data_IF_590656489048
#
_entry.id   IF_590656489048
#
_cell.length_a   1.000
_cell.length_b   1.000
_cell.length_c   1.000
_cell.angle_alpha   90.00
_cell.angle_beta   90.00
_cell.angle_gamma   90.00
#
_symmetry.space_group_name_H-M   'P 1'
#
loop_
_entity.id
_entity.type
_entity.pdbx_description
1 polymer ?
#
# COMPACT_ATOMS: atom_id res chain seq x y z
N UNK A 1 1.37 -23.03 0.25
CA UNK A 1 0.42 -21.74 0.18
C UNK A 1 -1.26 -21.60 0.41
N UNK A 2 -1.31 -21.01 1.40
CA UNK A 2 -2.82 -21.24 1.24
C UNK A 2 -3.87 -20.47 0.94
N UNK A 3 -5.06 -20.38 0.32
CA UNK A 3 -5.63 -19.32 -0.16
C UNK A 3 -6.95 -19.01 0.91
N UNK A 4 -7.17 -17.98 1.09
CA UNK A 4 -8.09 -17.37 2.03
C UNK A 4 -9.16 -16.53 1.36
N UNK A 5 -10.50 -17.33 0.72
CA UNK A 5 -11.61 -16.02 -0.13
C UNK A 5 -12.68 -15.41 1.02
N UNK A 6 -12.59 -14.29 0.83
CA UNK A 6 -13.61 -13.38 1.74
C UNK A 6 -14.22 -12.55 0.88
N UNK A 7 -15.93 -12.41 1.29
CA UNK A 7 -16.38 -12.11 0.67
C UNK A 7 -16.62 -10.36 1.22
N UNK A 8 -16.24 -9.98 2.54
CA UNK A 8 -16.00 -8.49 2.79
C UNK A 8 -15.17 -8.16 3.69
N UNK A 9 -13.89 -7.41 2.82
CA UNK A 9 -12.98 -6.80 3.46
C UNK A 9 -12.82 -5.95 5.09
N UNK A 10 -14.57 -5.25 5.47
CA UNK A 10 -15.20 -4.58 6.50
C UNK A 10 -14.96 -5.50 7.11
N UNK A 11 -15.03 -6.68 7.65
CA UNK A 11 -15.12 -7.40 8.83
C UNK A 11 -14.23 -8.70 8.75
N UNK A 12 -13.34 -8.11 9.65
CA UNK A 12 -12.39 -9.57 10.43
C UNK A 12 -12.59 -10.03 11.54
N UNK A 13 -13.54 -11.17 11.98
CA UNK A 13 -13.76 -11.51 13.28
C UNK A 13 -12.39 -11.93 14.37
N UNK A 14 -13.26 -11.29 15.39
CA UNK A 14 -12.11 -11.50 16.40
C UNK A 14 -10.68 -12.85 16.72
N UNK A 15 -9.55 -11.77 16.23
CA UNK A 15 -8.63 -13.18 16.05
C UNK A 15 -8.99 -14.09 14.79
N UNK A 16 -8.65 -13.22 13.64
CA UNK A 16 -8.98 -14.29 11.92
C UNK A 16 -7.28 -14.78 12.09
N UNK A 17 -7.45 -15.73 12.29
CA UNK A 17 -6.90 -16.90 11.84
C UNK A 17 -5.86 -16.96 10.74
N UNK A 18 -6.45 -16.37 9.83
CA UNK A 18 -5.74 -16.45 8.38
C UNK A 18 -4.22 -15.25 9.04
N UNK A 19 -4.48 -14.05 9.71
CA UNK A 19 -3.21 -13.82 10.39
C UNK A 19 -2.61 -14.44 11.47
N UNK A 20 -2.55 -15.20 12.31
CA UNK A 20 -2.23 -15.91 13.23
C UNK A 20 -0.71 -16.16 12.78
N UNK A 21 0.33 -16.00 13.36
CA UNK A 21 1.84 -15.89 13.47
C UNK A 21 2.49 -15.52 12.12
N UNK A 22 1.73 -14.49 11.75
CA UNK A 22 2.13 -13.39 10.67
C UNK A 22 2.96 -12.51 11.35
N UNK A 23 4.45 -12.71 10.56
CA UNK A 23 4.98 -11.14 10.85
C UNK A 23 5.02 -10.09 10.01
N UNK A 24 4.44 -10.25 8.87
CA UNK A 24 4.17 -8.74 8.04
C UNK A 24 2.72 -8.84 7.48
N UNK A 25 1.85 -8.02 7.22
CA UNK A 25 0.71 -8.02 6.01
C UNK A 25 0.96 -6.90 4.75
N UNK A 26 1.15 -7.41 3.65
CA UNK A 26 1.25 -6.58 2.60
C UNK A 26 0.04 -5.68 1.72
N UNK A 27 -0.54 -4.90 2.50
CA UNK A 27 -1.88 -4.52 2.01
C UNK A 27 -1.89 -3.88 1.02
N UNK A 28 -1.77 -4.41 -0.50
CA UNK A 28 -2.06 -4.02 -1.97
C UNK A 28 -3.33 -3.72 -2.19
N UNK A 29 -4.41 -3.93 -1.35
CA UNK A 29 -5.66 -3.55 -1.76
C UNK A 29 -5.83 -2.25 -2.15
N UNK A 30 -6.65 -1.88 -3.50
CA UNK A 30 -7.06 -0.41 -3.67
C UNK A 30 -7.66 -0.75 -4.88
N UNK A 31 -8.46 0.12 -5.21
CA UNK A 31 -9.43 0.77 -6.85
C UNK A 31 -8.69 1.83 -7.05
N UNK A 32 -8.83 2.65 -8.35
CA UNK A 32 -8.47 3.64 -9.36
C UNK A 32 -9.99 4.53 -8.83
N UNK A 33 -9.49 5.87 -8.61
CA UNK A 33 -10.14 6.75 -8.45
C UNK A 33 -11.16 6.82 -9.27
N UNK A 34 -10.31 6.63 -10.74
CA UNK A 34 -11.36 6.72 -11.86
C UNK A 34 -12.41 5.91 -12.48
N UNK A 35 -12.62 4.58 -11.16
CA UNK A 35 -13.43 3.73 -11.19
C UNK A 35 -14.53 3.41 -9.95
N UNK A 36 -14.71 4.57 -9.66
CA UNK A 36 -15.47 4.48 -8.38
C UNK A 36 -16.30 6.00 -8.53
N UNK A 37 -17.72 5.67 -8.02
CA UNK A 37 -18.43 7.17 -8.06
C UNK A 37 -18.62 7.51 -6.58
N UNK A 38 -17.41 8.51 -6.65
CA UNK A 38 -17.14 9.64 -5.44
C UNK A 38 -16.80 8.99 -4.55
N UNK A 39 -16.37 9.88 -2.99
CA UNK A 39 -15.45 9.82 -2.28
C UNK A 39 -15.90 8.09 -1.19
N UNK A 40 -17.18 8.09 -0.66
CA UNK A 40 -17.74 6.90 -0.40
C UNK A 40 -17.13 5.51 -1.01
N UNK A 41 -17.33 5.39 -2.48
CA UNK A 41 -17.08 4.13 -2.73
C UNK A 41 -15.50 4.28 -3.38
N UNK A 42 -14.80 4.77 -2.90
CA UNK A 42 -13.38 5.11 -2.71
C UNK A 42 -12.54 4.83 -1.72
N UNK A 43 -13.25 5.23 -0.49
CA UNK A 43 -12.68 5.29 0.74
C UNK A 43 -13.18 3.67 1.23
N UNK A 44 -14.51 2.95 0.73
CA UNK A 44 -14.20 1.40 1.54
C UNK A 44 -13.49 1.03 1.17
N UNK A 45 -13.16 0.50 0.08
CA UNK A 45 -11.80 -0.36 0.09
C UNK A 45 -10.25 0.38 0.24
N UNK A 46 -10.00 1.33 0.69
CA UNK A 46 -8.77 2.25 0.96
C UNK A 46 -8.73 2.30 2.36
N UNK A 47 -9.39 2.88 2.81
CA UNK A 47 -9.55 3.07 4.32
C UNK A 47 -10.54 1.98 5.20
N UNK A 48 -11.17 1.85 4.94
CA UNK A 48 -12.26 0.80 6.05
C UNK A 48 -11.47 -0.04 5.84
N UNK A 49 -11.56 -0.79 5.11
CA UNK A 49 -10.85 -2.71 4.50
C UNK A 49 -9.73 -2.46 4.95
N UNK A 50 -8.58 -1.58 4.93
CA UNK A 50 -7.30 -0.97 5.26
C UNK A 50 -7.08 -1.27 7.17
N UNK A 51 -8.44 -0.45 7.65
CA UNK A 51 -7.98 -0.27 9.19
C UNK A 51 -8.56 -1.89 10.08
N UNK A 52 -9.88 -2.48 9.09
CA UNK A 52 -9.89 -3.19 9.59
C UNK A 52 -9.37 -4.18 9.59
N UNK A 53 -8.40 -4.47 8.43
CA UNK A 53 -6.97 -5.74 8.11
C UNK A 53 -6.23 -5.41 9.55
N UNK A 54 -6.07 -3.98 9.60
CA UNK A 54 -4.60 -3.91 10.13
C UNK A 54 -4.95 -3.96 12.01
N UNK A 55 -6.41 -3.76 11.84
CA UNK A 55 -6.78 -4.30 13.40
C UNK A 55 -7.07 -5.73 14.12
N UNK A 56 -7.30 -6.45 12.79
CA UNK A 56 -7.53 -7.78 13.26
C UNK A 56 -5.85 -8.48 12.92
N UNK A 57 -4.57 -7.99 12.07
CA UNK A 57 -3.46 -8.68 12.01
C UNK A 57 -3.17 -8.28 13.95
N UNK A 58 -3.11 -6.65 14.22
CA UNK A 58 -2.75 -6.25 15.56
C UNK A 58 -3.48 -7.50 16.43
N UNK A 59 -4.65 -7.62 16.47
CA UNK A 59 -5.01 -9.03 17.57
C UNK A 59 -4.58 -9.96 17.38
N UNK A 60 -4.30 -10.71 16.26
CA UNK A 60 -3.80 -12.07 16.01
C UNK A 60 -2.14 -12.10 15.94
N UNK A 61 -1.35 -11.19 15.98
CA UNK A 61 -0.06 -11.03 15.52
C UNK A 61 0.50 -9.90 15.96
N UNK A 62 0.48 -9.20 17.34
CA UNK A 62 0.85 -7.65 17.50
C UNK A 62 2.37 -7.61 17.24
N UNK A 63 3.03 -8.19 17.00
CA UNK A 63 4.59 -8.20 16.75
C UNK A 63 4.61 -7.52 14.66
N UNK A 64 3.89 -8.07 14.30
CA UNK A 64 3.49 -8.21 13.31
C UNK A 64 3.48 -6.41 12.15
N UNK A 65 4.34 -6.13 11.37
CA UNK A 65 3.91 -4.48 10.28
C UNK A 65 3.26 -5.02 9.55
N UNK A 66 2.14 -3.96 9.42
CA UNK A 66 1.01 -3.63 8.35
C UNK A 66 1.68 -2.37 7.18
N UNK A 67 2.05 -3.27 5.99
CA UNK A 67 2.25 -2.43 5.07
C UNK A 67 1.13 -1.47 4.26
N UNK A 68 1.42 -0.27 4.12
CA UNK A 68 -0.46 -0.05 3.45
C UNK A 68 0.59 0.99 2.28
N UNK A 69 0.08 0.34 1.26
CA UNK A 69 0.32 1.06 0.12
C UNK A 69 -0.57 2.28 -0.36
N UNK A 70 0.00 3.74 0.28
CA UNK A 70 -0.31 5.33 -0.22
C UNK A 70 -0.46 5.60 -1.46
N UNK A 71 0.17 6.69 -1.44
CA UNK A 71 0.82 7.38 -2.63
C UNK A 71 1.26 8.60 -2.48
N UNK A 72 2.41 9.27 -3.05
CA UNK A 72 3.06 10.46 -3.45
C UNK A 72 2.06 11.58 -3.84
N UNK A 73 1.86 12.25 -2.74
CA UNK A 73 0.73 13.88 -2.73
C UNK A 73 -0.33 13.65 -1.58
N UNK A 74 -0.54 12.18 -0.86
CA UNK A 74 -1.29 11.78 -0.25
C UNK A 74 -1.29 13.18 1.66
N UNK A 75 -1.97 14.00 1.53
CA UNK A 75 -2.03 14.87 2.49
C UNK A 75 -3.64 15.23 2.77
N UNK A 76 -3.78 15.56 4.14
CA UNK A 76 -5.13 15.49 5.01
C UNK A 76 -5.78 16.70 4.30
N UNK A 77 -5.13 17.35 4.15
CA UNK A 77 -5.67 18.94 3.50
C UNK A 77 -5.75 19.03 1.81
N UNK A 78 -5.35 18.18 1.31
CA UNK A 78 -5.67 17.88 -0.03
C UNK A 78 -6.79 18.08 -1.01
N UNK A 79 -6.79 18.90 -1.99
CA UNK A 79 -8.01 19.20 -3.08
C UNK A 79 -8.54 17.98 -3.52
N UNK A 80 -7.89 17.01 -3.77
CA UNK A 80 -8.43 15.66 -4.76
C UNK A 80 -8.57 14.80 -2.84
N UNK A 81 -10.43 14.27 -3.23
CA UNK A 81 -10.24 13.28 -2.31
C UNK A 81 -9.39 12.05 -2.01
N UNK A 82 -9.01 11.69 -3.12
CA UNK A 82 -8.30 10.27 -3.08
C UNK A 82 -6.83 10.29 -1.97
N UNK A 83 -6.37 11.57 -1.99
CA UNK A 83 -4.91 11.83 -1.32
C UNK A 83 -5.56 12.67 -0.18
N UNK A 84 -6.83 12.78 0.13
CA UNK A 84 -7.25 13.36 1.73
C UNK A 84 -7.55 11.74 2.60
N UNK A 85 -8.23 10.66 1.57
CA UNK A 85 -8.47 9.51 2.22
C UNK A 85 -7.40 8.64 2.35
N UNK A 86 -6.62 8.70 1.71
CA UNK A 86 -4.47 7.84 1.98
C UNK A 86 -4.16 8.91 3.04
N UNK A 87 -4.63 9.94 3.12
CA UNK A 87 -3.24 10.59 4.32
C UNK A 87 -4.22 10.47 5.47
N UNK A 88 -5.79 10.22 5.90
CA UNK A 88 -6.07 10.01 6.90
C UNK A 88 -6.39 8.00 7.09
N UNK A 89 -6.38 7.50 6.03
CA UNK A 89 -5.42 5.88 6.49
C UNK A 89 -4.14 6.19 7.15
N UNK A 90 -3.58 6.66 6.31
CA UNK A 90 -1.89 6.91 7.03
C UNK A 90 -1.95 7.07 8.50
N UNK A 91 -2.48 8.47 8.88
CA UNK A 91 -2.63 8.56 9.87
C UNK A 91 -3.27 8.15 11.02
N UNK A 92 -4.37 7.07 10.81
CA UNK A 92 -5.12 6.36 11.71
C UNK A 92 -4.46 4.96 12.18
N UNK A 93 -3.62 4.57 10.73
CA UNK A 93 -3.36 3.32 10.82
C UNK A 93 -1.59 3.51 11.63
N UNK A 94 -1.02 4.67 11.33
CA UNK A 94 0.45 4.92 12.20
C UNK A 94 0.06 5.30 13.59
N UNK A 95 -1.21 5.73 14.17
CA UNK A 95 -1.55 5.38 15.55
C UNK A 95 -2.07 4.68 16.10
N UNK A 96 -2.60 3.32 15.37
CA UNK A 96 -2.73 2.47 16.36
C UNK A 96 -2.02 1.16 15.51
N UNK A 97 -0.75 0.91 14.80
CA UNK A 97 -0.71 -0.18 14.63
C UNK A 97 1.11 0.00 14.41
N UNK A 98 2.15 -0.96 14.10
CA UNK A 98 3.34 -0.94 13.18
C UNK A 98 3.38 -0.58 12.24
N UNK A 99 2.56 0.44 11.19
CA UNK A 99 1.99 0.39 10.23
C UNK A 99 3.68 1.04 9.44
N UNK A 100 3.96 0.91 7.98
CA UNK A 100 4.73 1.03 7.07
C UNK A 100 3.76 1.87 6.28
N UNK A 101 3.68 3.32 5.88
CA UNK A 101 2.70 3.47 4.80
C UNK A 101 3.65 3.80 3.69
N UNK A 102 3.65 3.65 2.34
CA UNK A 102 4.57 3.46 1.24
C UNK A 102 3.64 4.49 0.22
N UNK A 103 4.81 5.68 -0.43
CA UNK A 103 4.58 6.55 -0.99
C UNK A 103 4.77 6.57 -2.43
N UNK A 104 4.18 5.61 -3.31
CA UNK A 104 4.76 5.82 -4.88
C UNK A 104 4.62 7.01 -5.38
N UNK A 105 5.22 7.41 -6.18
CA UNK A 105 5.01 8.15 -7.59
C UNK A 105 4.29 7.31 -8.45
N UNK A 106 4.50 7.42 -9.99
CA UNK A 106 4.22 6.21 -10.82
C UNK A 106 4.65 4.82 -10.80
N UNK A 107 4.18 3.75 -10.83
CA UNK A 107 4.40 2.12 -10.29
C UNK A 107 4.44 1.79 -11.89
N UNK A 108 5.57 1.65 -12.03
CA UNK A 108 5.75 0.37 -13.39
C UNK A 108 5.21 -0.51 -13.19
N UNK A 109 4.18 -1.27 -13.57
CA UNK A 109 3.53 -2.86 -13.64
C UNK A 109 3.74 -3.73 -14.83
N UNK A 110 3.10 -4.97 -14.68
CA UNK A 110 2.79 -5.79 -15.61
C UNK A 110 1.05 -5.01 -16.22
N UNK A 111 0.96 -5.45 -17.58
CA UNK A 111 -0.88 -4.75 -17.60
C UNK A 111 -1.51 -6.04 -17.08
N UNK A 112 -2.46 -5.01 -16.13
CA UNK A 112 -3.46 -6.06 -16.03
C UNK A 112 -4.95 -5.67 -16.58
N UNK A 113 -5.53 -7.03 -16.36
CA UNK A 113 -7.29 -6.93 -16.72
C UNK A 113 -7.73 -5.68 -15.77
N UNK A 114 -7.49 -5.35 -14.68
CA UNK A 114 -8.70 -4.20 -13.99
C UNK A 114 -7.57 -2.69 -13.91
N UNK A 115 -7.01 -2.64 -14.72
CA UNK A 115 -5.72 -1.87 -14.92
C UNK A 115 -7.11 -0.67 -15.55
N UNK A 116 -7.29 1.15 -15.33
CA UNK A 116 -7.53 1.89 -15.89
C UNK A 116 -7.02 1.89 -17.65
N UNK A 117 -7.77 2.42 -18.17
CA UNK A 117 -7.62 2.78 -19.64
C UNK A 117 -6.32 3.95 -19.69
N UNK A 118 -6.51 4.66 -19.02
CA UNK A 118 -5.73 6.06 -19.37
C UNK A 118 -4.51 5.22 -18.45
N UNK A 119 -4.11 4.34 -17.38
CA UNK A 119 -2.93 4.08 -17.28
C UNK A 119 -1.96 3.41 -18.17
N UNK A 120 -2.90 2.29 -18.72
CA UNK A 120 -2.53 1.36 -20.65
C UNK A 120 -2.00 2.33 -21.18
N UNK A 121 -2.85 3.63 -21.68
CA UNK A 121 -2.24 4.78 -22.60
C UNK A 121 -0.81 5.39 -22.13
N UNK A 122 -0.76 5.59 -20.87
CA UNK A 122 0.42 6.34 -20.29
C UNK A 122 1.88 5.90 -20.31
N UNK A 123 1.40 3.91 -20.21
CA UNK A 123 2.56 3.58 -20.00
C UNK A 123 3.49 3.64 -20.40
N UNK A 124 3.78 3.86 -22.11
CA UNK A 124 5.09 3.76 -22.62
C UNK A 124 5.50 5.30 -21.88
N UNK A 125 4.93 6.78 -21.84
CA UNK A 125 5.67 7.69 -21.06
C UNK A 125 6.41 7.46 -19.68
N UNK A 126 5.48 6.72 -18.63
CA UNK A 126 5.60 6.51 -17.31
C UNK A 126 7.31 6.02 -17.68
N UNK A 127 8.10 5.56 -18.43
CA UNK A 127 9.39 4.37 -19.13
C UNK A 127 9.91 5.40 -19.07
N UNK A 128 9.78 6.92 -19.23
CA UNK A 128 10.61 7.79 -18.89
C UNK A 128 11.02 8.49 -17.82
N UNK A 129 9.97 8.12 -16.94
CA UNK A 129 10.25 8.60 -15.47
C UNK A 129 11.25 7.94 -15.02
N UNK A 130 11.54 6.76 -15.41
CA UNK A 130 12.39 5.79 -15.05
C UNK A 130 13.81 6.00 -13.99
N UNK A 131 14.89 6.95 -14.61
CA UNK A 131 16.08 7.44 -14.29
C UNK A 131 15.49 8.82 -12.74
N UNK A 132 14.15 9.32 -12.73
CA UNK A 132 13.68 9.77 -12.26
C UNK A 132 13.50 9.41 -10.30
N UNK A 133 14.10 9.08 -9.30
CA UNK A 133 13.68 8.00 -8.58
C UNK A 133 13.07 8.41 -7.49
N UNK A 134 12.83 10.17 -7.74
CA UNK A 134 11.85 10.42 -6.94
C UNK A 134 10.13 10.23 -7.33
N UNK A 135 10.29 10.02 -9.05
CA UNK A 135 8.73 9.96 -9.32
C UNK A 135 8.35 8.38 -9.78
N UNK A 136 9.52 7.65 -9.88
CA UNK A 136 9.11 6.77 -10.45
C UNK A 136 9.55 5.28 -9.89
N UNK A 137 8.86 4.07 -9.80
CA UNK A 137 9.32 2.70 -9.02
C UNK A 137 8.98 1.89 -9.60
N UNK A 138 9.10 0.47 -10.13
CA UNK A 138 8.35 -0.68 -10.57
C UNK A 138 7.92 -1.40 -9.40
N UNK A 139 6.70 -2.31 -9.78
CA UNK A 139 5.66 -2.97 -9.15
C UNK A 139 6.71 -3.86 -7.99
N UNK A 140 7.78 -4.48 -8.81
CA UNK A 140 9.01 -5.56 -8.20
C UNK A 140 9.63 -4.81 -7.35
N UNK A 141 9.92 -3.75 -7.20
CA UNK A 141 10.77 -2.88 -6.76
C UNK A 141 10.49 -2.34 -5.58
N UNK A 142 8.71 -2.02 -5.84
CA UNK A 142 7.92 -1.76 -4.42
C UNK A 142 8.23 -3.01 -3.82
N UNK A 143 7.88 -4.03 -3.92
CA UNK A 143 7.96 -5.70 -4.06
C UNK A 143 9.04 -5.75 -2.77
N UNK A 144 10.20 -5.61 -3.25
CA UNK A 144 11.36 -5.69 -2.98
C UNK A 144 11.67 -4.59 -1.73
N UNK A 145 11.30 -3.52 -1.87
CA UNK A 145 11.31 -2.37 -0.90
C UNK A 145 10.42 -2.77 0.71
N UNK A 146 9.26 -3.41 0.39
CA UNK A 146 9.08 -3.86 1.23
C UNK A 146 9.48 -5.17 2.04
N UNK A 147 9.88 -6.14 1.11
CA UNK A 147 10.59 -6.92 1.77
C UNK A 147 11.14 -6.32 2.65
N UNK A 148 12.60 -5.56 2.19
CA UNK A 148 13.91 -4.74 2.85
C UNK A 148 13.53 -4.08 4.21
N UNK A 149 12.71 -3.52 4.30
CA UNK A 149 12.10 -2.97 5.03
C UNK A 149 11.64 -3.64 6.12
N UNK A 150 11.20 -4.75 6.39
CA UNK A 150 10.82 -6.12 7.16
C UNK A 150 12.10 -6.43 7.70
N UNK A 151 13.06 -6.69 7.08
CA UNK A 151 14.38 -7.29 7.37
C UNK A 151 15.30 -5.93 7.86
N UNK A 152 15.26 -5.14 7.86
CA UNK A 152 15.67 -3.93 8.48
C UNK A 152 14.88 -3.37 10.37
N UNK A 153 13.75 -4.17 10.42
CA UNK A 153 12.69 -3.77 11.24
C UNK A 153 12.45 -2.48 11.41
N UNK A 154 12.04 -1.86 10.04
CA UNK A 154 11.22 -0.79 9.72
C UNK A 154 9.99 -0.63 10.14
N UNK A 155 9.27 0.22 10.85
CA UNK A 155 8.18 0.38 11.59
C UNK A 155 7.68 1.79 11.87
N UNK A 156 6.36 1.78 11.45
CA UNK A 156 5.60 3.31 12.20
C UNK A 156 6.25 4.19 11.37
N UNK A 157 6.51 4.68 10.50
CA UNK A 157 6.84 5.35 9.55
C UNK A 157 6.14 5.53 7.81
N UNK A 158 6.06 6.86 7.41
CA UNK A 158 5.64 6.67 5.99
C UNK A 158 7.05 6.54 5.11
N UNK A 159 7.30 6.34 4.00
CA UNK A 159 8.43 5.80 3.11
C UNK A 159 7.77 6.39 1.72
N UNK A 160 8.66 7.76 1.19
CA UNK A 160 9.05 8.74 -0.20
C UNK A 160 9.34 7.22 -1.08
N UNK A 161 8.78 7.78 -2.01
CA UNK A 161 9.38 7.25 -3.57
C UNK A 161 10.96 6.98 -3.93
N UNK A 162 11.88 7.91 -3.34
CA UNK A 162 12.99 7.76 -3.57
C UNK A 162 13.83 6.90 -2.05
N UNK A 163 13.08 6.46 -0.94
CA UNK A 163 13.81 5.75 -0.11
C UNK A 163 13.35 4.38 -0.84
N UNK A 164 12.01 4.15 -0.89
CA UNK A 164 11.22 2.99 -1.58
C UNK A 164 12.46 2.42 -2.92
N UNK A 165 13.16 3.45 -3.58
CA UNK A 165 14.23 3.45 -4.69
C UNK A 165 15.44 2.92 -4.05
N UNK A 166 15.86 3.27 -3.04
CA UNK A 166 17.04 2.54 -2.07
C UNK A 166 16.99 1.98 -1.33
N UNK A 167 15.82 1.71 -0.96
CA UNK A 167 15.29 0.04 0.15
C UNK A 167 15.50 -1.06 -1.06
N UNK A 168 15.01 -0.85 -2.54
CA UNK A 168 14.63 -2.01 -3.39
C UNK A 168 16.39 -2.31 -3.54
N UNK A 169 17.33 -1.18 -3.95
CA UNK A 169 18.42 -1.48 -4.61
C UNK A 169 19.58 -2.11 -3.23
N UNK A 170 19.10 -1.71 -1.91
CA UNK A 170 19.46 -2.90 -0.88
C UNK A 170 18.88 -4.35 -0.96
N UNK A 171 17.91 -4.44 -1.24
CA UNK A 171 17.67 -5.87 -1.53
C UNK A 171 18.47 -6.50 -2.48
N UNK A 172 18.94 -6.39 -3.75
CA UNK A 172 19.36 -6.47 -5.07
C UNK A 172 21.01 -6.92 -4.30
N UNK A 173 21.45 -6.32 -3.38
CA UNK A 173 23.49 -6.06 -2.79
C UNK A 173 23.46 -6.90 -1.82
N UNK A 174 22.33 -7.61 -0.99
CA UNK A 174 22.08 -8.70 -0.14
C UNK A 174 21.84 -10.15 -1.07
#
# INVERSE_FOLDING_TARGET
MSIVLRDDFAHYGDGDEAFAGADLCLWCLGKSVSQVDGEAAYRRPTYDFAIAAAGALRKASPAATFHFVSGAGAALGSRAMWARVKAETERDLLAGTRALCWRPAAIGGHPSASEPMAYRVMRPALWLLRPFRGLYVSGDDLGRAMLQAHADGLSGRIVENREIRDLADRYRAG
#
